data_IF_390529571086
#
_entry.id   IF_390529571086
#
_cell.length_a   1.000
_cell.length_b   1.000
_cell.length_c   1.000
_cell.angle_alpha   90.00
_cell.angle_beta   90.00
_cell.angle_gamma   90.00
#
_symmetry.space_group_name_H-M   'P 1'
#
loop_
_entity.id
_entity.type
_entity.pdbx_description
1 polymer ?
#
# COMPACT_ATOMS: atom_id res chain seq x y z
N UNK A 1 0.72 -15.62 8.51
CA UNK A 1 -0.26 -14.59 8.08
C UNK A 1 0.28 -15.19 6.65
N UNK A 2 -0.86 -15.33 5.84
CA UNK A 2 -0.94 -15.49 4.35
C UNK A 2 -1.60 -14.82 3.65
N UNK A 3 -0.75 -14.51 2.56
CA UNK A 3 -1.10 -12.92 1.80
C UNK A 3 -1.26 -13.83 -0.01
N UNK A 4 -2.45 -13.26 -0.52
CA UNK A 4 -2.17 -13.91 -2.03
C UNK A 4 -1.73 -13.04 -2.76
N UNK A 5 -0.63 -13.16 -3.64
CA UNK A 5 0.34 -12.46 -5.13
C UNK A 5 -0.82 -11.95 -5.79
N UNK A 6 -0.71 -10.69 -6.21
CA UNK A 6 -1.88 -10.31 -6.95
C UNK A 6 -0.75 -9.86 -8.02
N UNK A 7 -0.97 -10.33 -9.38
CA UNK A 7 -1.00 -9.71 -10.53
C UNK A 7 -0.17 -8.58 -11.22
N UNK A 8 0.62 -7.84 -11.19
CA UNK A 8 1.39 -6.53 -11.33
C UNK A 8 0.07 -6.01 -12.20
N UNK A 9 -0.27 -6.11 -13.33
CA UNK A 9 -0.82 -5.20 -14.32
C UNK A 9 -2.46 -5.35 -13.55
N UNK A 10 -2.84 -5.91 -12.79
CA UNK A 10 -4.07 -5.83 -12.33
C UNK A 10 -4.07 -4.76 -10.76
N UNK A 11 -2.83 -4.99 -10.00
CA UNK A 11 -2.61 -4.25 -8.92
C UNK A 11 -2.18 -2.72 -9.23
N UNK A 12 -1.42 -2.64 -10.19
CA UNK A 12 -1.26 -1.33 -10.77
C UNK A 12 -2.26 -0.25 -11.34
N UNK A 13 -3.08 -0.96 -11.88
CA UNK A 13 -4.05 -0.47 -12.48
C UNK A 13 -5.47 0.09 -11.66
N UNK A 14 -5.21 -0.57 -10.45
CA UNK A 14 -6.01 0.06 -9.44
C UNK A 14 -6.08 0.74 -8.71
N UNK A 15 -6.75 1.69 -8.23
CA UNK A 15 -6.59 3.03 -7.19
C UNK A 15 -6.93 1.84 -5.88
N UNK A 16 -6.28 1.96 -4.90
CA UNK A 16 -6.09 1.72 -3.79
C UNK A 16 -7.46 2.13 -2.99
N UNK A 17 -7.82 3.43 -2.73
CA UNK A 17 -8.54 4.19 -2.50
C UNK A 17 -9.87 4.07 -2.46
N UNK A 18 -10.23 4.61 -3.74
CA UNK A 18 -11.49 4.66 -4.75
C UNK A 18 -11.71 3.10 -5.65
N UNK A 19 -10.48 2.43 -5.87
CA UNK A 19 -10.99 1.09 -6.85
C UNK A 19 -11.40 1.35 -8.25
N UNK A 20 -11.49 2.88 -8.56
CA UNK A 20 -11.01 2.92 -9.80
C UNK A 20 -9.59 2.75 -10.82
N UNK A 21 -10.49 2.60 -11.83
CA UNK A 21 -9.35 1.95 -12.80
C UNK A 21 -7.60 3.54 -12.70
N UNK A 22 -6.67 3.01 -13.19
CA UNK A 22 -5.66 3.90 -12.84
C UNK A 22 -4.83 3.27 -14.33
N UNK A 23 -4.84 4.41 -15.88
CA UNK A 23 -4.50 3.99 -16.91
C UNK A 23 -3.10 5.01 -17.04
N UNK A 24 -2.57 4.52 -18.11
CA UNK A 24 -0.98 4.91 -18.01
C UNK A 24 -1.28 6.69 -18.65
N UNK A 25 -2.22 7.12 -19.27
CA UNK A 25 -1.82 8.98 -19.08
C UNK A 25 -2.41 9.68 -17.80
N UNK A 26 -2.94 8.88 -16.72
CA UNK A 26 -2.84 9.48 -15.27
C UNK A 26 -2.00 9.54 -14.55
N UNK A 27 -1.99 10.53 -13.95
CA UNK A 27 -0.55 10.75 -12.94
C UNK A 27 -1.23 9.99 -11.85
N UNK A 28 -0.35 9.36 -11.29
CA UNK A 28 -0.10 8.79 -10.07
C UNK A 28 0.68 8.55 -9.09
N UNK A 29 -0.27 8.60 -8.16
CA UNK A 29 0.53 9.18 -6.10
C UNK A 29 0.82 7.66 -5.27
N UNK A 30 1.61 7.96 -4.60
CA UNK A 30 1.79 6.69 -3.58
C UNK A 30 1.83 6.96 -2.47
N UNK A 31 1.14 6.27 -1.51
CA UNK A 31 0.96 6.26 -0.14
C UNK A 31 1.71 5.36 0.29
N UNK A 32 3.04 5.54 1.04
CA UNK A 32 3.92 4.53 1.49
C UNK A 32 3.56 4.29 2.97
N UNK A 33 4.20 3.08 3.87
CA UNK A 33 3.60 2.69 4.87
C UNK A 33 5.01 1.72 5.42
N UNK A 34 5.51 2.18 6.65
CA UNK A 34 6.13 0.96 7.30
C UNK A 34 5.81 -0.29 8.13
N UNK A 35 5.58 -1.02 8.43
CA UNK A 35 5.52 -2.43 8.74
C UNK A 35 5.90 -2.75 10.08
N UNK A 36 5.01 -2.91 11.05
CA UNK A 36 5.79 -3.65 12.45
C UNK A 36 6.90 -4.47 12.34
N UNK A 37 7.56 -4.36 13.21
CA UNK A 37 8.95 -5.38 13.41
C UNK A 37 8.91 -6.78 13.01
N UNK A 38 7.74 -7.31 13.39
CA UNK A 38 7.09 -8.85 14.05
C UNK A 38 6.10 -9.55 12.24
N UNK A 39 6.33 -8.12 11.54
CA UNK A 39 5.74 -8.16 9.98
C UNK A 39 6.86 -8.75 9.49
N UNK A 40 6.91 -9.77 8.50
CA UNK A 40 7.85 -10.07 7.51
C UNK A 40 7.14 -10.27 6.37
N UNK A 41 6.90 -9.40 5.66
CA UNK A 41 6.78 -9.87 3.98
C UNK A 41 8.33 -10.21 2.59
N UNK A 42 9.10 -10.54 3.54
CA UNK A 42 10.43 -11.26 2.86
C UNK A 42 10.20 -11.34 1.71
N UNK A 43 9.19 -12.66 1.33
CA UNK A 43 8.61 -13.88 0.67
C UNK A 43 8.12 -12.69 -0.60
N UNK A 44 7.53 -11.95 -0.39
CA UNK A 44 6.62 -10.96 -1.08
C UNK A 44 7.23 -9.97 -1.87
N UNK A 45 8.67 -9.40 -1.73
CA UNK A 45 9.45 -8.60 -1.87
C UNK A 45 9.34 -8.42 -3.32
N UNK A 46 8.99 -6.98 -4.07
CA UNK A 46 9.04 -6.94 -5.26
C UNK A 46 7.47 -7.55 -5.94
N UNK A 47 6.40 -8.09 -5.42
CA UNK A 47 5.25 -8.15 -5.58
C UNK A 47 4.28 -7.34 -5.32
N UNK A 48 2.87 -7.85 -5.53
CA UNK A 48 1.55 -7.02 -5.08
C UNK A 48 1.22 -8.16 -4.59
N UNK A 49 0.34 -7.37 -2.95
CA UNK A 49 -0.30 -8.65 -2.15
C UNK A 49 -1.89 -7.85 -1.63
N UNK A 50 -2.57 -8.35 -1.40
CA UNK A 50 -3.55 -8.07 -0.95
C UNK A 50 -3.93 -7.82 0.32
N UNK A 51 -4.38 -6.87 1.26
CA UNK A 51 -4.09 -6.52 2.13
C UNK A 51 -5.92 -5.99 2.77
N UNK A 52 -6.23 -7.11 3.87
CA UNK A 52 -7.40 -6.83 4.47
C UNK A 52 -7.28 -4.82 5.34
N UNK A 53 -7.85 -4.11 5.13
CA UNK A 53 -8.22 -2.97 5.62
C UNK A 53 -9.47 -3.22 6.38
N UNK A 54 -9.06 -3.66 7.88
CA UNK A 54 -10.36 -3.99 9.15
C UNK A 54 -11.19 -2.98 9.61
N UNK A 55 -10.21 -1.50 9.51
CA UNK A 55 -11.41 -0.40 9.63
C UNK A 55 -12.13 -0.22 8.20
N UNK A 56 -12.20 -0.40 7.63
CA UNK A 56 -12.77 0.13 6.02
C UNK A 56 -13.42 -1.75 5.82
N UNK A 57 -13.42 -2.88 6.46
CA UNK A 57 -14.27 -4.53 6.22
C UNK A 57 -14.18 -4.43 4.39
N UNK A 58 -12.89 -4.05 4.38
CA UNK A 58 -13.00 -4.07 2.58
C UNK A 58 -10.93 -4.27 2.66
N UNK A 59 -10.84 -4.42 1.23
CA UNK A 59 -8.98 -5.04 0.99
C UNK A 59 -8.40 -4.13 -0.33
N UNK A 60 -7.31 -3.57 -0.01
CA UNK A 60 -6.78 -3.20 -1.02
C UNK A 60 -5.18 -3.69 -1.34
N UNK A 61 -4.60 -3.35 -2.62
CA UNK A 61 -3.49 -3.99 -3.22
C UNK A 61 -2.28 -2.95 -2.49
N UNK A 62 -1.10 -3.72 -1.95
CA UNK A 62 -0.04 -3.07 -2.07
C UNK A 62 1.23 -3.77 -2.18
N UNK A 63 1.86 -2.96 -2.79
CA UNK A 63 3.26 -3.36 -3.09
C UNK A 63 4.36 -3.30 -2.10
N UNK A 64 4.42 -4.60 -2.34
CA UNK A 64 6.22 -5.20 -1.49
C UNK A 64 7.31 -4.38 -2.05
N UNK A 65 7.97 -3.53 -1.33
CA UNK A 65 8.88 -2.64 -2.17
C UNK A 65 10.47 -3.60 -1.80
N UNK A 66 11.40 -3.93 -2.86
CA UNK A 66 12.04 -4.64 -3.29
C UNK A 66 13.47 -3.71 -2.45
N UNK A 67 14.33 -4.83 -2.29
CA UNK A 67 15.15 -4.57 -1.70
C UNK A 67 16.23 -3.91 -2.64
N UNK A 68 17.17 -2.26 -1.85
CA UNK A 68 17.83 -1.36 -2.79
C UNK A 68 16.82 -0.69 -3.70
N UNK A 69 15.66 -0.96 -3.49
CA UNK A 69 14.64 0.32 -4.23
C UNK A 69 15.01 1.93 -3.16
N UNK A 70 14.52 2.65 -4.23
CA UNK A 70 14.91 4.10 -3.44
C UNK A 70 13.66 4.24 -2.46
N UNK A 71 12.26 3.57 -2.32
CA UNK A 71 11.61 3.42 -1.75
C UNK A 71 12.02 2.83 0.19
N UNK A 72 12.26 1.51 -0.38
CA UNK A 72 12.87 1.22 1.20
C UNK A 72 14.01 1.49 1.62
N UNK A 73 14.81 2.29 1.02
CA UNK A 73 15.91 3.47 1.17
C UNK A 73 15.15 4.34 2.25
N UNK A 74 13.92 4.91 2.14
CA UNK A 74 13.72 5.68 2.92
C UNK A 74 12.44 5.49 3.86
N UNK A 75 12.96 4.17 3.91
CA UNK A 75 12.07 3.44 5.36
C UNK A 75 10.47 2.65 5.01
N UNK A 76 10.46 3.17 3.45
CA UNK A 76 8.55 2.26 3.24
C UNK A 76 8.76 0.93 2.80
N UNK A 77 8.20 0.26 3.51
CA UNK A 77 8.11 -1.36 3.10
C UNK A 77 6.95 -1.89 2.58
N UNK A 78 5.93 -0.91 2.12
CA UNK A 78 4.97 -1.41 1.56
C UNK A 78 4.33 0.62 0.48
N UNK A 79 3.78 0.23 -0.49
CA UNK A 79 2.94 1.08 -0.95
C UNK A 79 1.95 0.98 -1.77
N UNK A 80 1.28 1.83 -1.57
CA UNK A 80 -0.31 2.04 -2.37
C UNK A 80 -0.53 2.86 -3.59
N UNK A 81 -0.76 2.51 -4.79
CA UNK A 81 -0.94 3.72 -5.73
C UNK A 81 -2.85 4.00 -5.83
N UNK A 82 -2.48 5.40 -5.83
CA UNK A 82 -3.88 6.14 -5.84
C UNK A 82 -3.65 7.17 -7.28
N UNK A 83 -5.40 6.98 -7.36
CA UNK A 83 -4.98 7.96 -9.24
C UNK A 83 -5.54 9.51 -8.93
N UNK A 84 -5.40 10.11 -7.36
CA UNK A 84 -5.47 11.52 -7.23
C UNK A 84 -4.85 11.42 -6.04
N UNK A 85 -4.34 13.05 -5.48
CA UNK A 85 -4.07 13.40 -3.84
C UNK A 85 -4.98 13.16 -3.54
N UNK A 86 -6.52 13.42 -3.75
CA UNK A 86 -7.49 13.16 -2.60
C UNK A 86 -7.45 11.75 -2.46
N UNK A 87 -7.92 10.95 -3.07
CA UNK A 87 -7.91 9.37 -2.84
C UNK A 87 -6.32 9.03 -1.88
N UNK A 88 -5.43 9.90 -2.25
CA UNK A 88 -4.14 9.47 -1.42
C UNK A 88 -4.45 9.99 0.36
N UNK A 89 -4.94 11.34 0.57
CA UNK A 89 -5.45 11.52 1.65
C UNK A 89 -6.50 11.08 2.10
N UNK A 90 -7.53 10.45 1.22
CA UNK A 90 -8.32 9.16 2.13
C UNK A 90 -7.74 7.83 2.65
N UNK A 91 -6.88 7.68 1.48
CA UNK A 91 -5.81 6.44 2.29
C UNK A 91 -5.58 6.80 3.28
N UNK A 92 -4.72 7.72 3.65
CA UNK A 92 -3.88 7.98 4.46
C UNK A 92 -4.76 8.05 5.62
N UNK A 93 -5.57 8.86 6.05
CA UNK A 93 -6.56 8.47 6.88
C UNK A 93 -7.32 7.17 7.27
N UNK A 94 -7.40 5.82 6.47
CA UNK A 94 -7.73 5.06 6.69
C UNK A 94 -6.85 3.85 7.34
N UNK A 95 -5.44 4.26 6.85
CA UNK A 95 -4.06 3.71 7.05
C UNK A 95 -3.63 4.21 8.63
N UNK A 96 -3.90 5.23 8.59
CA UNK A 96 -4.03 5.76 10.01
C UNK A 96 -5.05 5.56 11.72
N UNK A 97 -6.16 4.71 10.89
CA UNK A 97 -6.69 4.19 11.77
C UNK A 97 -6.48 2.59 12.05
N UNK A 98 -6.19 2.26 10.49
CA UNK A 98 -5.01 0.52 10.88
C UNK A 98 -3.74 0.58 11.72
N UNK A 99 -2.97 1.71 11.90
CA UNK A 99 -1.98 1.65 12.52
C UNK A 99 -2.38 1.81 14.11
N UNK A 100 -3.30 2.39 14.34
CA UNK A 100 -4.51 2.41 15.69
C UNK A 100 -4.98 0.95 16.01
N UNK A 101 -4.93 0.35 14.98
CA UNK A 101 -5.68 -0.99 15.65
C UNK A 101 -4.37 -2.07 15.80
N UNK A 102 -2.80 -1.66 15.59
CA UNK A 102 -1.93 -2.31 16.14
C UNK A 102 -2.04 -3.77 15.39
N UNK A 103 -2.38 -3.62 14.03
CA UNK A 103 -2.14 -5.17 13.41
C UNK A 103 -0.86 -5.39 12.57
N UNK A 104 -0.67 -4.72 11.70
CA UNK A 104 0.55 -4.82 10.75
C UNK A 104 1.41 -3.07 10.27
N UNK A 105 0.57 -2.50 10.45
CA UNK A 105 1.10 -0.84 9.93
C UNK A 105 1.44 -0.06 11.56
N UNK A 106 2.92 0.02 11.40
CA UNK A 106 3.49 0.68 12.10
C UNK A 106 3.41 2.14 12.18
N UNK A 107 3.76 2.78 10.45
CA UNK A 107 3.79 4.33 9.98
C UNK A 107 3.12 4.49 8.80
N UNK A 108 2.79 5.55 8.57
CA UNK A 108 2.36 5.93 7.16
C UNK A 108 2.75 7.63 7.11
N UNK A 109 3.49 7.04 5.73
CA UNK A 109 4.16 8.77 5.26
C UNK A 109 3.46 9.15 4.18
N UNK A 110 3.52 10.59 4.19
CA UNK A 110 2.76 11.39 3.75
C UNK A 110 3.04 11.36 2.19
N UNK A 111 1.90 11.60 1.23
CA UNK A 111 2.34 11.90 -0.02
C UNK A 111 3.25 13.34 0.17
N UNK A 112 4.28 13.08 -1.06
CA UNK A 112 4.43 14.85 -0.92
C UNK A 112 3.85 15.61 -2.17
#
# INVERSE_FOLDING_TARGET
>A
MEFYIIPDSEALGQCAACRGNINELTEVFGVGVKLKPDVDLSEFESHCIEIDLVSEEKSAYMMVTAPGSEAKDDGKDGMFLVCSESCGKQLQQVLEKEVSLGKMFETVFRTA
#
